data_IF_888757836596
#
_entry.id   IF_888757836596
#
_cell.length_a   1.000
_cell.length_b   1.000
_cell.length_c   1.000
_cell.angle_alpha   90.00
_cell.angle_beta   90.00
_cell.angle_gamma   90.00
#
_symmetry.space_group_name_H-M   'P 1'
#
loop_
_entity.id
_entity.type
_entity.pdbx_description
1 polymer ?
#
# COMPACT_ATOMS: atom_id res chain seq x y z
N UNK A 1 9.42 21.61 2.84
CA UNK A 1 10.97 21.19 2.10
C UNK A 1 10.54 21.46 0.64
N UNK A 2 10.20 20.33 -0.02
CA UNK A 2 9.77 20.47 -1.51
C UNK A 2 8.49 21.75 -1.77
N UNK A 3 7.85 21.30 -1.26
CA UNK A 3 6.41 21.84 -1.17
C UNK A 3 6.98 23.35 -0.83
N UNK A 4 6.86 23.95 0.23
CA UNK A 4 8.05 25.39 -0.04
C UNK A 4 8.78 26.17 -0.81
N UNK A 5 9.30 24.92 -0.59
CA UNK A 5 10.54 25.50 -2.29
C UNK A 5 9.81 25.96 -3.28
N UNK A 6 8.79 25.04 -3.89
CA UNK A 6 7.91 25.13 -4.93
C UNK A 6 6.71 26.32 -4.75
N UNK A 7 6.43 26.56 -3.37
CA UNK A 7 5.37 27.24 -3.34
C UNK A 7 6.36 29.09 -2.82
N UNK A 8 7.55 28.93 -2.98
CA UNK A 8 8.74 30.09 -3.18
C UNK A 8 9.06 30.71 -4.81
N UNK A 9 8.25 29.92 -5.06
CA UNK A 9 8.33 29.80 -6.98
C UNK A 9 7.80 30.58 -7.66
N UNK A 10 6.01 30.36 -6.90
CA UNK A 10 4.70 30.47 -7.20
C UNK A 10 4.59 29.01 -8.15
N UNK A 11 5.30 27.98 -8.05
CA UNK A 11 4.61 26.76 -8.60
C UNK A 11 3.84 25.91 -7.85
N UNK A 12 2.56 25.85 -8.19
CA UNK A 12 1.35 25.02 -7.88
C UNK A 12 2.09 23.80 -7.87
N UNK A 13 1.92 22.61 -6.36
CA UNK A 13 2.29 21.63 -5.88
C UNK A 13 1.09 20.94 -5.33
N UNK A 14 1.29 19.65 -5.79
CA UNK A 14 -0.08 19.11 -5.23
C UNK A 14 0.42 16.99 -5.11
N UNK A 15 -0.37 16.56 -3.73
CA UNK A 15 0.11 15.12 -3.51
C UNK A 15 -1.29 14.72 -4.06
N UNK A 16 -0.58 12.92 -4.09
CA UNK A 16 -1.91 12.23 -4.00
C UNK A 16 -1.61 10.78 -2.90
N UNK A 17 -2.54 10.14 -2.99
CA UNK A 17 -2.34 8.93 -2.04
C UNK A 17 -1.78 7.58 -2.98
N UNK A 18 -1.17 6.88 -2.73
CA UNK A 18 -0.36 5.78 -4.18
C UNK A 18 -0.82 4.51 -3.33
N UNK A 19 0.09 4.17 -1.79
CA UNK A 19 0.18 2.73 -1.75
C UNK A 19 -1.07 2.58 -0.69
N UNK A 20 -2.07 3.33 -0.71
CA UNK A 20 -2.97 3.40 0.60
C UNK A 20 -4.28 3.44 0.40
N UNK A 21 -5.02 3.32 0.64
CA UNK A 21 -6.81 3.54 0.45
C UNK A 21 -7.04 4.60 1.60
N UNK A 22 -6.59 4.47 2.47
CA UNK A 22 -6.93 6.03 3.86
C UNK A 22 -5.56 5.96 3.91
N UNK A 23 -4.85 7.36 4.31
CA UNK A 23 -3.54 7.72 4.65
C UNK A 23 -3.79 8.79 5.87
N UNK A 24 -2.52 8.86 6.84
CA UNK A 24 -2.34 9.77 7.83
C UNK A 24 -3.64 9.78 8.61
N UNK A 25 -3.96 10.72 8.54
CA UNK A 25 -5.49 10.89 9.45
C UNK A 25 -7.00 10.33 9.51
N UNK A 26 -6.35 9.95 8.21
CA UNK A 26 -8.23 9.30 7.48
C UNK A 26 -8.96 8.62 8.38
N UNK A 27 -8.27 7.63 9.16
CA UNK A 27 -8.73 6.68 9.94
C UNK A 27 -8.11 6.99 11.39
N UNK A 28 -9.24 7.80 12.18
CA UNK A 28 -8.32 8.08 13.44
C UNK A 28 -9.57 7.96 14.04
N UNK A 29 -9.52 8.12 15.30
CA UNK A 29 -10.85 8.12 16.54
C UNK A 29 -11.07 9.15 16.61
N UNK A 30 -12.25 9.30 17.59
CA UNK A 30 -13.53 10.36 17.56
C UNK A 30 -12.37 11.99 17.94
N UNK A 31 -11.43 11.70 18.80
CA UNK A 31 -10.43 12.84 19.55
C UNK A 31 -9.77 12.74 19.12
N UNK A 32 -9.53 12.53 17.37
CA UNK A 32 -8.33 13.20 16.41
C UNK A 32 -7.08 12.12 16.60
N UNK A 33 -7.04 10.95 17.63
CA UNK A 33 -5.69 10.28 17.91
C UNK A 33 -5.68 8.98 17.12
N UNK A 34 -4.49 8.81 16.85
CA UNK A 34 -4.03 7.20 15.96
C UNK A 34 -4.99 6.07 16.72
N UNK A 35 -5.42 4.95 16.27
CA UNK A 35 -5.75 3.29 16.70
C UNK A 35 -4.54 3.23 16.94
N UNK A 36 -4.21 2.25 18.15
CA UNK A 36 -3.15 1.25 18.14
C UNK A 36 -3.22 0.31 18.39
N UNK A 37 -4.57 -0.44 17.80
CA UNK A 37 -5.38 -1.28 18.00
C UNK A 37 -5.74 -1.93 16.42
N UNK A 38 -5.50 -3.01 15.76
CA UNK A 38 -6.25 -3.60 14.70
C UNK A 38 -7.59 -3.74 14.84
N UNK A 39 -8.49 -4.52 15.39
CA UNK A 39 -9.92 -4.15 15.24
C UNK A 39 -10.61 -2.97 15.38
N UNK A 40 -11.00 -1.74 15.58
CA UNK A 40 -10.93 -1.08 15.90
C UNK A 40 -11.12 -0.17 14.59
N UNK A 41 -9.49 0.19 14.58
CA UNK A 41 -9.25 0.61 12.92
C UNK A 41 -9.89 -0.43 11.65
N UNK A 42 -9.67 -1.33 11.77
CA UNK A 42 -10.31 -2.15 10.65
C UNK A 42 -11.47 -2.08 10.26
N UNK A 43 -12.47 -1.99 12.05
CA UNK A 43 -13.89 -1.60 11.52
C UNK A 43 -14.01 -0.26 11.14
N UNK A 44 -13.64 0.80 11.59
CA UNK A 44 -13.56 2.18 11.12
C UNK A 44 -13.06 2.16 9.42
N UNK A 45 -12.67 1.33 9.18
CA UNK A 45 -11.59 1.28 8.39
C UNK A 45 -12.71 0.87 6.71
N UNK A 46 -13.52 -0.18 7.19
CA UNK A 46 -14.64 -0.64 6.11
C UNK A 46 -15.82 -0.02 6.70
N UNK A 47 -16.19 0.38 7.90
CA UNK A 47 -16.94 1.67 7.72
C UNK A 47 -17.13 2.81 6.49
N UNK A 48 -15.89 3.85 6.69
CA UNK A 48 -15.22 4.20 6.15
C UNK A 48 -15.53 3.64 4.29
N UNK A 49 -14.86 2.97 3.79
CA UNK A 49 -14.79 2.31 2.75
C UNK A 49 -16.39 1.99 1.93
N UNK A 50 -17.03 1.69 2.99
CA UNK A 50 -18.48 1.57 2.27
C UNK A 50 -18.66 2.90 2.29
N UNK A 51 -18.85 3.73 2.67
CA UNK A 51 -19.32 5.23 2.37
C UNK A 51 -18.68 5.70 1.27
N UNK A 52 -17.35 5.65 1.23
CA UNK A 52 -16.52 6.35 -0.31
C UNK A 52 -15.27 5.01 -1.08
N UNK A 53 -15.93 4.70 -1.68
CA UNK A 53 -15.15 3.66 -2.45
C UNK A 53 -14.07 4.51 -3.28
N UNK A 54 -12.77 3.92 -3.32
CA UNK A 54 -11.38 4.36 -3.90
C UNK A 54 -11.94 4.39 -5.59
N UNK A 55 -11.55 5.88 -6.04
CA UNK A 55 -11.83 5.89 -7.45
C UNK A 55 -10.61 5.36 -7.87
N UNK A 56 -11.04 4.35 -9.12
CA UNK A 56 -10.06 3.79 -10.32
C UNK A 56 -10.02 4.64 -11.58
N UNK A 57 -8.72 5.17 -11.61
CA UNK A 57 -8.20 5.90 -12.66
C UNK A 57 -7.53 5.01 -13.53
N UNK A 58 -8.13 5.45 -14.87
CA UNK A 58 -7.54 4.21 -16.42
C UNK A 58 -6.24 5.15 -16.58
N UNK A 59 -5.16 4.55 -16.38
CA UNK A 59 -3.56 4.76 -17.11
C UNK A 59 -3.78 4.54 -18.77
N UNK A 60 -4.45 4.51 -19.34
CA UNK A 60 -5.20 4.72 -20.53
C UNK A 60 -5.70 5.66 -20.98
N UNK A 61 -4.35 6.80 -21.00
CA UNK A 61 -4.16 7.82 -20.92
C UNK A 61 -3.94 8.49 -22.94
N UNK A 62 -4.39 9.40 -24.01
CA UNK A 62 -3.41 9.21 -25.10
C UNK A 62 -2.40 10.20 -25.19
N UNK A 63 -1.50 9.64 -25.73
CA UNK A 63 0.04 9.86 -25.76
C UNK A 63 -0.02 11.69 -25.92
N UNK A 64 -1.38 11.61 -26.85
CA UNK A 64 -1.29 13.10 -27.01
C UNK A 64 -0.99 14.23 -25.90
N UNK A 65 -0.88 13.26 -24.61
CA UNK A 65 -0.71 14.15 -23.55
C UNK A 65 0.84 14.15 -22.91
N UNK A 66 1.62 13.60 -23.41
CA UNK A 66 2.73 13.55 -23.11
C UNK A 66 3.56 14.94 -24.00
N UNK A 67 4.30 15.28 -22.93
CA UNK A 67 5.21 16.25 -23.41
C UNK A 67 6.21 15.65 -24.76
N UNK A 68 6.36 16.40 -25.35
CA UNK A 68 7.24 16.28 -27.11
C UNK A 68 8.73 16.69 -26.54
N UNK A 69 9.19 16.36 -26.52
CA UNK A 69 10.52 16.09 -25.92
C UNK A 69 12.32 15.88 -26.97
N UNK A 70 12.66 16.16 -27.14
CA UNK A 70 13.98 15.50 -27.79
C UNK A 70 14.37 14.41 -27.05
N UNK A 71 14.54 12.69 -27.15
CA UNK A 71 15.20 12.29 -27.08
C UNK A 71 16.47 12.51 -25.91
N UNK A 72 16.41 12.23 -24.32
CA UNK A 72 17.29 12.50 -23.73
C UNK A 72 17.83 10.72 -22.92
N UNK A 73 19.14 10.42 -22.44
CA UNK A 73 19.70 9.43 -22.35
C UNK A 73 18.66 8.92 -20.93
N UNK A 74 18.51 7.51 -20.71
CA UNK A 74 18.10 6.88 -19.62
C UNK A 74 18.35 6.17 -19.05
N UNK A 75 18.91 6.35 -18.06
CA UNK A 75 20.34 5.50 -17.38
C UNK A 75 19.94 4.03 -17.16
N UNK A 76 20.83 3.10 -17.61
CA UNK A 76 20.32 1.65 -17.31
C UNK A 76 20.49 1.60 -15.69
N UNK A 77 19.84 0.06 -15.56
CA UNK A 77 19.83 -0.87 -14.20
C UNK A 77 21.30 -0.66 -13.66
N UNK A 78 22.08 -0.67 -14.46
CA UNK A 78 24.04 -1.01 -14.41
C UNK A 78 24.13 0.44 -13.82
N UNK A 79 23.85 1.27 -14.63
CA UNK A 79 24.49 2.41 -13.91
C UNK A 79 23.81 3.39 -13.27
N UNK A 80 22.93 2.94 -12.95
CA UNK A 80 22.51 3.42 -10.92
C UNK A 80 22.39 2.36 -10.58
N UNK A 81 23.39 1.52 -10.47
CA UNK A 81 23.69 0.46 -9.12
C UNK A 81 23.16 -0.50 -9.26
N UNK A 82 22.17 -0.91 -10.33
CA UNK A 82 21.92 -2.75 -10.30
C UNK A 82 22.51 -3.71 -10.35
N UNK A 83 22.50 -4.56 -10.13
CA UNK A 83 22.91 -5.71 -10.21
C UNK A 83 21.83 -6.62 -10.78
N UNK A 84 22.22 -7.67 -11.48
CA UNK A 84 20.91 -8.66 -12.63
C UNK A 84 21.26 -9.48 -11.17
N UNK A 85 20.13 -10.43 -10.10
CA UNK A 85 20.21 -11.63 -9.78
C UNK A 85 19.55 -12.94 -10.45
N UNK A 86 20.08 -13.75 -9.55
CA UNK A 86 18.85 -14.79 -10.06
C UNK A 86 17.54 -15.14 -9.12
N UNK A 87 17.03 -14.44 -8.29
CA UNK A 87 15.89 -14.68 -7.04
C UNK A 87 14.39 -14.15 -9.00
N UNK A 88 14.22 -15.10 -8.64
CA UNK A 88 12.58 -15.34 -8.88
C UNK A 88 11.53 -15.17 -8.18
N UNK A 89 10.96 -13.74 -8.71
CA UNK A 89 9.75 -12.87 -8.05
C UNK A 89 8.22 -13.50 -8.90
N UNK A 90 7.03 -14.16 -7.79
CA UNK A 90 6.01 -14.83 -8.07
C UNK A 90 5.59 -13.52 -9.38
N UNK A 91 4.94 -14.23 -10.87
CA UNK A 91 4.32 -13.36 -11.52
C UNK A 91 3.08 -12.30 -11.06
N UNK A 92 2.86 -11.48 -11.76
CA UNK A 92 1.59 -11.08 -11.59
C UNK A 92 0.39 -11.47 -11.90
N UNK A 93 -0.58 -11.97 -10.68
CA UNK A 93 -1.52 -13.09 -11.45
C UNK A 93 -2.38 -12.69 -9.99
N UNK A 94 -3.98 -12.46 -10.58
CA UNK A 94 -4.60 -12.37 -9.76
C UNK A 94 -5.81 -13.11 -9.34
N UNK A 95 -5.24 -14.24 -8.94
CA UNK A 95 -5.86 -15.30 -8.61
C UNK A 95 -7.46 -14.94 -7.74
N UNK A 96 -8.51 -14.96 -8.28
CA UNK A 96 -9.95 -14.51 -7.51
C UNK A 96 -9.97 -15.99 -7.09
N UNK A 97 -9.82 -17.13 -7.77
CA UNK A 97 -10.10 -18.40 -6.82
C UNK A 97 -9.42 -18.95 -5.24
N UNK A 98 -8.05 -18.30 -5.21
CA UNK A 98 -7.22 -18.49 -4.03
C UNK A 98 -7.25 -17.33 -3.23
N UNK A 99 -8.29 -16.27 -3.26
CA UNK A 99 -8.59 -14.90 -2.99
C UNK A 99 -9.93 -15.38 -2.32
N UNK A 100 -10.68 -15.87 -3.19
CA UNK A 100 -12.54 -16.48 -2.49
C UNK A 100 -12.02 -17.54 -1.75
N UNK A 101 -10.79 -18.36 -1.63
CA UNK A 101 -10.98 -19.15 -0.48
C UNK A 101 -9.85 -19.03 0.62
N UNK A 102 -9.63 -18.05 0.72
CA UNK A 102 -8.47 -17.41 1.34
C UNK A 102 -8.32 -17.91 2.88
N UNK A 103 -9.39 -17.66 3.18
CA UNK A 103 -9.86 -17.56 5.22
C UNK A 103 -9.51 -19.17 5.42
N UNK A 104 -9.59 -20.37 4.33
CA UNK A 104 -9.93 -21.53 4.19
C UNK A 104 -8.21 -22.32 4.14
N UNK A 105 -7.60 -21.84 3.15
CA UNK A 105 -6.45 -22.38 2.45
C UNK A 105 -5.31 -21.94 3.12
N UNK A 106 -5.06 -20.33 3.57
CA UNK A 106 -3.96 -19.42 4.22
C UNK A 106 -2.93 -20.04 5.21
N UNK A 107 -3.78 -21.19 5.91
CA UNK A 107 -2.85 -21.68 6.99
C UNK A 107 -2.18 -22.43 6.34
N UNK A 108 -2.67 -23.69 5.54
CA UNK A 108 -2.50 -24.85 4.77
C UNK A 108 -0.94 -24.91 4.26
N UNK A 109 0.28 -25.12 4.52
CA UNK A 109 1.40 -24.99 4.32
C UNK A 109 1.73 -25.90 2.92
N UNK A 110 0.67 -27.15 2.60
CA UNK A 110 0.73 -27.87 1.41
C UNK A 110 0.06 -27.52 0.32
N UNK A 111 -0.83 -26.21 0.52
CA UNK A 111 -1.43 -25.59 -0.54
C UNK A 111 -1.05 -24.20 -1.33
N UNK A 112 -1.00 -23.82 -2.37
CA UNK A 112 -1.10 -22.70 -2.84
C UNK A 112 -2.37 -21.85 -2.47
N UNK A 113 -2.03 -21.66 -1.34
CA UNK A 113 -3.10 -20.77 -0.52
C UNK A 113 -2.88 -19.18 -0.26
N UNK A 114 -1.87 -18.75 -0.96
CA UNK A 114 -1.69 -17.39 -1.09
C UNK A 114 -1.52 -16.86 -2.23
N UNK A 115 -1.60 -15.75 -2.60
CA UNK A 115 -1.24 -14.95 -3.82
C UNK A 115 -0.23 -14.10 -4.40
N UNK A 116 0.92 -14.18 -3.05
CA UNK A 116 2.17 -13.91 -3.38
C UNK A 116 2.14 -12.53 -4.21
N UNK A 117 1.26 -11.75 -3.39
CA UNK A 117 1.35 -10.34 -4.53
C UNK A 117 2.33 -9.40 -3.28
N UNK A 118 3.01 -9.89 -2.61
CA UNK A 118 3.32 -8.86 -1.81
C UNK A 118 4.32 -7.75 -2.01
N UNK A 119 5.30 -8.39 -2.83
CA UNK A 119 6.06 -7.69 -3.44
C UNK A 119 5.70 -6.40 -4.23
N UNK A 120 4.98 -7.13 -5.45
CA UNK A 120 3.92 -6.23 -6.26
C UNK A 120 3.32 -5.03 -5.97
N UNK A 121 2.62 -5.39 -4.54
CA UNK A 121 2.15 -4.32 -3.50
C UNK A 121 2.84 -3.20 -2.86
N UNK A 122 4.30 -4.19 -2.68
CA UNK A 122 5.31 -3.57 -2.48
C UNK A 122 5.97 -2.12 -2.64
N UNK A 123 5.55 -2.53 -4.55
CA UNK A 123 6.26 -2.19 -5.39
C UNK A 123 5.56 -1.31 -6.62
N UNK A 124 4.49 -1.22 -6.13
CA UNK A 124 3.20 -0.80 -6.73
C UNK A 124 2.87 -1.30 -8.06
N UNK A 125 3.70 -2.14 -8.19
CA UNK A 125 3.13 -2.75 -9.66
C UNK A 125 1.87 -3.55 -9.89
N UNK A 126 0.88 -3.72 -8.67
CA UNK A 126 -0.62 -3.82 -8.66
C UNK A 126 -1.26 -2.67 -8.17
N UNK A 127 -2.43 -2.54 -8.43
CA UNK A 127 -2.99 -1.44 -8.06
C UNK A 127 -3.87 -1.78 -6.56
N UNK A 128 -3.48 -1.29 -5.16
CA UNK A 128 -4.19 -1.38 -3.89
C UNK A 128 -5.87 -1.29 -3.85
N UNK A 129 -6.01 -0.28 -4.66
CA UNK A 129 -7.25 0.00 -5.10
C UNK A 129 -8.32 -1.04 -6.12
N UNK A 130 -7.68 -1.72 -6.84
CA UNK A 130 -8.53 -2.71 -7.47
C UNK A 130 -8.22 -4.58 -6.80
N UNK A 131 -6.87 -4.39 -6.05
CA UNK A 131 -7.42 -5.49 -4.59
C UNK A 131 -8.08 -5.53 -4.07
N UNK A 132 -8.03 -3.95 -3.30
CA UNK A 132 -9.18 -3.88 -2.33
C UNK A 132 -10.76 -3.61 -2.72
N UNK A 133 -10.68 -3.70 -4.12
CA UNK A 133 -12.40 -4.05 -4.47
C UNK A 133 -12.91 -5.25 -4.36
N UNK A 134 -11.79 -6.08 -5.25
CA UNK A 134 -11.95 -7.86 -5.35
C UNK A 134 -11.93 -7.98 -4.14
N UNK A 135 -11.36 -8.13 -3.74
CA UNK A 135 -11.30 -8.23 -1.86
C UNK A 135 -12.59 -8.35 -1.39
N UNK A 136 -13.03 -7.13 -0.79
CA UNK A 136 -14.35 -6.62 -0.54
C UNK A 136 -15.41 -7.88 -1.38
N UNK A 137 -15.53 -8.13 -2.59
CA UNK A 137 -16.40 -9.03 -3.51
C UNK A 137 -16.17 -10.25 -2.71
N UNK A 138 -15.17 -10.40 -2.66
CA UNK A 138 -14.61 -12.20 -2.39
C UNK A 138 -14.55 -12.71 -1.24
N UNK A 139 -13.71 -12.10 -0.34
CA UNK A 139 -13.12 -12.43 1.18
C UNK A 139 -12.60 -11.57 1.69
N UNK A 140 -13.49 -10.96 3.22
CA UNK A 140 -13.63 -10.55 3.89
C UNK A 140 -12.20 -10.71 4.82
N UNK A 141 -11.36 -12.26 5.36
CA UNK A 141 -10.05 -12.00 5.70
C UNK A 141 -9.28 -11.58 4.79
N UNK A 142 -9.48 -11.80 3.58
CA UNK A 142 -8.19 -11.55 2.31
C UNK A 142 -8.09 -9.81 2.29
N UNK A 143 -9.19 -9.04 2.53
CA UNK A 143 -9.02 -7.53 2.61
C UNK A 143 -8.71 -7.05 3.75
N UNK A 144 -9.03 -7.83 4.98
CA UNK A 144 -8.47 -7.36 6.42
C UNK A 144 -6.60 -7.59 5.72
N UNK A 145 -5.76 -8.48 5.22
CA UNK A 145 -4.55 -8.60 5.15
C UNK A 145 -3.81 -7.19 4.33
N UNK A 146 -4.62 -6.14 3.57
CA UNK A 146 -4.32 -5.37 2.85
C UNK A 146 -4.83 -4.16 3.93
N UNK A 147 -5.73 -4.38 4.74
CA UNK A 147 -6.19 -3.55 5.74
C UNK A 147 -5.10 -3.00 6.54
N UNK A 148 -4.71 -4.57 7.59
CA UNK A 148 -3.60 -4.68 8.21
C UNK A 148 -2.31 -3.91 7.48
N UNK A 149 -1.94 -4.39 6.52
CA UNK A 149 -0.41 -3.20 5.51
C UNK A 149 -0.58 -2.07 5.90
N UNK A 150 -1.50 -1.56 5.92
CA UNK A 150 -2.63 0.14 5.78
C UNK A 150 -2.06 0.60 7.29
N UNK A 151 -2.93 -0.34 8.12
CA UNK A 151 -2.76 -0.01 9.89
C UNK A 151 -1.29 -0.31 10.05
N UNK A 152 -0.10 -0.80 9.58
CA UNK A 152 1.00 -0.35 9.94
C UNK A 152 1.76 0.88 9.64
N UNK A 153 1.33 1.02 7.68
CA UNK A 153 1.69 2.38 7.49
C UNK A 153 1.49 3.37 8.40
N UNK A 154 0.13 3.62 8.80
CA UNK A 154 -0.69 4.23 9.51
C UNK A 154 0.71 4.32 10.76
N UNK A 155 0.73 3.03 11.82
CA UNK A 155 1.75 3.37 12.97
C UNK A 155 2.78 3.82 12.28
N UNK A 156 3.56 3.45 11.63
CA UNK A 156 5.11 4.15 11.02
C UNK A 156 4.62 5.75 10.77
N UNK A 157 3.75 6.60 10.47
CA UNK A 157 3.53 7.85 10.41
C UNK A 157 3.25 8.31 11.52
N UNK A 158 2.32 7.80 12.16
CA UNK A 158 2.00 8.27 13.48
C UNK A 158 2.91 8.20 14.68
N UNK A 159 3.92 6.75 14.60
CA UNK A 159 5.08 6.67 15.74
C UNK A 159 6.08 6.28 15.16
N UNK A 160 6.82 7.31 14.64
CA UNK A 160 8.35 6.86 13.62
C UNK A 160 9.10 6.93 14.63
N UNK A 161 9.21 6.73 15.74
CA UNK A 161 9.98 6.18 16.68
C UNK A 161 10.39 4.36 16.25
N UNK A 162 9.05 3.92 16.30
CA UNK A 162 9.19 2.20 15.77
C UNK A 162 10.18 1.31 14.93
N UNK A 163 10.51 2.65 14.34
CA UNK A 163 11.55 1.96 13.06
C UNK A 163 13.38 1.50 13.83
N UNK A 164 13.19 1.88 14.93
CA UNK A 164 14.35 1.64 15.99
C UNK A 164 14.06 1.14 17.21
N UNK A 165 13.30 1.56 17.71
CA UNK A 165 12.26 1.32 19.22
C UNK A 165 11.36 0.17 19.13
N UNK A 166 10.77 -0.44 20.24
CA UNK A 166 9.66 -0.75 20.48
C UNK A 166 9.02 -0.02 20.05
N UNK A 167 7.59 -0.52 19.86
CA UNK A 167 6.46 0.00 20.13
C UNK A 167 5.83 0.32 21.43
N UNK A 168 6.16 -1.15 22.13
CA UNK A 168 5.61 -0.75 23.67
C UNK A 168 7.14 -0.80 24.19
N UNK A 169 7.75 0.32 24.87
CA UNK A 169 8.45 0.56 26.14
C UNK A 169 9.15 -0.53 26.79
N UNK A 170 7.70 -1.02 27.67
CA UNK A 170 8.29 -2.42 28.10
C UNK A 170 9.03 -4.14 27.40
N UNK A 171 8.51 -3.69 26.19
CA UNK A 171 9.59 -4.71 25.08
C UNK A 171 11.00 -4.14 24.93
N UNK A 172 11.56 -3.15 25.62
CA UNK A 172 13.16 -3.10 25.32
C UNK A 172 13.40 -3.65 26.24
N UNK A 173 13.45 -4.38 27.53
CA UNK A 173 14.24 -5.44 28.67
C UNK A 173 13.73 -6.93 28.10
N UNK A 174 13.43 -6.70 26.80
CA UNK A 174 13.39 -8.90 26.94
C UNK A 174 14.49 -8.71 25.91
N UNK A 175 15.44 -10.02 26.56
CA UNK A 175 16.66 -10.39 26.24
C UNK A 175 16.57 -10.76 25.16
#
# INVERSE_FOLDING_TARGET
MISEYLQSKEIAFQTFKDQVIFEKDEIVKSDGTPYTVFTPYAKRWKEKYKGQKPMLYSSKKPEANFLKSQPFHFPSLKEIGFEKNDHSIAPLQIHRQIISSYDKTRNMLALHGTTRLSVHLRFGTVSVRKLSEIANELNDQWLNELIWREFFMMILFHFPRVVTENFKIAYDNIP
#
